data_IF_782961955456
#
_entry.id   IF_782961955456
#
_cell.length_a   1.000
_cell.length_b   1.000
_cell.length_c   1.000
_cell.angle_alpha   90.00
_cell.angle_beta   90.00
_cell.angle_gamma   90.00
#
_symmetry.space_group_name_H-M   'P 1'
#
loop_
_entity.id
_entity.type
_entity.pdbx_description
1 polymer ?
#
# COMPACT_ATOMS: atom_id res chain seq x y z
N UNK A 1 -14.88 -10.85 -21.92
CA UNK A 1 -14.73 -9.12 -22.47
C UNK A 1 -14.04 -9.24 -23.53
N UNK A 2 -14.62 -9.65 -24.79
CA UNK A 2 -14.29 -9.57 -25.85
C UNK A 2 -13.12 -8.31 -26.61
N UNK A 3 -11.18 -8.45 -26.43
CA UNK A 3 -10.92 -7.50 -26.84
C UNK A 3 -11.08 -7.42 -28.53
N UNK A 4 -11.46 -5.77 -28.77
CA UNK A 4 -11.99 -5.05 -29.91
C UNK A 4 -10.41 -5.40 -30.89
N UNK A 5 -11.05 -6.22 -31.66
CA UNK A 5 -9.44 -6.26 -32.66
C UNK A 5 -8.83 -5.21 -33.44
N UNK A 6 -7.46 -4.52 -32.86
CA UNK A 6 -7.22 -3.11 -33.12
C UNK A 6 -6.14 -4.00 -33.80
N UNK A 7 -6.50 -3.88 -35.90
CA UNK A 7 -5.74 -4.19 -36.52
C UNK A 7 -5.39 -2.73 -36.95
N UNK A 8 -4.22 -1.90 -36.45
CA UNK A 8 -3.43 -1.39 -37.22
C UNK A 8 -2.66 -1.11 -38.23
N UNK A 9 -2.46 -0.19 -38.88
CA UNK A 9 -2.26 -0.41 -40.57
C UNK A 9 -0.90 -0.35 -40.21
N UNK A 10 -0.80 -0.78 -41.72
CA UNK A 10 1.23 -1.27 -42.07
C UNK A 10 2.12 -0.03 -41.78
N UNK A 11 1.71 1.07 -41.94
CA UNK A 11 2.85 2.19 -41.58
C UNK A 11 2.91 2.24 -40.25
N UNK A 12 2.01 2.05 -39.49
CA UNK A 12 1.64 2.12 -37.50
C UNK A 12 2.55 0.90 -37.26
N UNK A 13 2.44 -0.15 -37.56
CA UNK A 13 3.08 -1.18 -36.96
C UNK A 13 4.21 -1.01 -37.46
N UNK A 14 4.94 -0.94 -38.94
CA UNK A 14 6.45 -0.80 -38.88
C UNK A 14 7.25 0.47 -37.88
N UNK A 15 6.02 1.82 -37.91
CA UNK A 15 6.46 2.13 -37.01
C UNK A 15 6.99 2.30 -35.07
N UNK A 16 6.11 1.23 -35.04
CA UNK A 16 6.29 0.44 -33.68
C UNK A 16 7.24 -0.49 -33.95
N UNK A 17 7.22 -1.24 -34.77
CA UNK A 17 8.49 -2.11 -34.82
C UNK A 17 10.26 -1.73 -34.61
N UNK A 18 10.31 -0.40 -35.34
CA UNK A 18 11.60 0.60 -35.32
C UNK A 18 11.86 0.77 -34.11
N UNK A 19 10.37 1.71 -33.34
CA UNK A 19 10.74 2.14 -32.25
C UNK A 19 11.11 0.96 -31.09
N UNK A 20 10.54 -0.63 -31.37
CA UNK A 20 11.12 -1.43 -30.05
C UNK A 20 12.48 -2.01 -30.76
N UNK A 21 12.69 -1.81 -32.10
CA UNK A 21 14.23 -2.17 -32.48
C UNK A 21 15.09 -1.20 -31.86
N UNK A 22 14.81 -0.17 -31.94
CA UNK A 22 15.50 1.11 -31.23
C UNK A 22 15.90 1.55 -30.13
N UNK A 23 14.97 0.69 -29.33
CA UNK A 23 14.60 0.92 -27.70
C UNK A 23 15.67 -0.01 -27.49
N UNK A 24 16.06 -1.27 -28.47
CA UNK A 24 16.43 -2.63 -27.94
C UNK A 24 15.30 -3.64 -27.19
N UNK A 25 14.23 -3.43 -27.23
CA UNK A 25 13.10 -4.33 -26.27
C UNK A 25 13.39 -6.05 -27.36
N UNK A 26 13.78 -5.49 -28.73
CA UNK A 26 13.35 -7.20 -29.68
C UNK A 26 14.89 -7.88 -29.21
N UNK A 27 15.74 -7.29 -29.32
CA UNK A 27 16.78 -8.49 -28.70
C UNK A 27 16.77 -8.64 -27.28
N UNK A 28 16.00 -7.61 -25.88
CA UNK A 28 15.93 -7.90 -24.62
C UNK A 28 15.11 -9.53 -24.71
N UNK A 29 13.75 -8.91 -25.09
CA UNK A 29 12.64 -10.25 -25.19
C UNK A 29 13.73 -11.74 -25.72
N UNK A 30 14.25 -11.73 -26.97
CA UNK A 30 15.09 -12.64 -27.63
C UNK A 30 15.82 -13.09 -26.57
N UNK A 31 16.76 -12.34 -25.61
CA UNK A 31 17.70 -12.85 -25.06
C UNK A 31 17.00 -13.85 -24.33
N UNK A 32 16.25 -13.49 -23.70
CA UNK A 32 15.61 -13.76 -21.99
C UNK A 32 14.60 -14.69 -22.26
N UNK A 33 14.18 -14.98 -23.52
CA UNK A 33 13.13 -16.01 -23.92
C UNK A 33 14.48 -17.73 -24.29
N UNK A 34 15.36 -17.05 -25.33
CA UNK A 34 16.65 -18.07 -25.41
C UNK A 34 17.17 -18.37 -23.47
N UNK A 35 17.29 -17.78 -22.72
CA UNK A 35 17.94 -18.03 -21.51
C UNK A 35 16.65 -19.36 -20.97
N UNK A 36 15.40 -18.82 -21.65
CA UNK A 36 14.10 -19.82 -20.55
C UNK A 36 14.22 -20.78 -21.34
N UNK A 37 14.39 -20.96 -22.54
CA UNK A 37 14.89 -21.73 -23.13
C UNK A 37 15.87 -22.80 -23.17
N UNK A 38 16.93 -22.44 -22.76
CA UNK A 38 18.09 -22.85 -22.23
C UNK A 38 18.45 -23.72 -20.86
N UNK A 39 17.46 -23.06 -19.98
CA UNK A 39 17.44 -23.41 -18.29
C UNK A 39 17.00 -24.65 -18.46
N UNK A 40 18.06 -25.47 -17.85
CA UNK A 40 17.80 -26.97 -17.70
C UNK A 40 16.67 -27.33 -16.84
N UNK A 41 16.33 -26.42 -15.72
CA UNK A 41 15.55 -27.07 -14.74
C UNK A 41 14.66 -25.39 -15.17
N UNK A 42 13.42 -25.72 -15.70
CA UNK A 42 12.30 -24.64 -16.33
C UNK A 42 11.66 -24.57 -14.33
N UNK A 43 11.67 -23.00 -14.42
CA UNK A 43 11.04 -22.00 -13.50
C UNK A 43 9.57 -22.63 -13.01
N UNK A 44 9.43 -22.58 -11.94
CA UNK A 44 7.56 -23.03 -12.19
C UNK A 44 6.61 -22.03 -12.49
N UNK A 45 6.97 -20.75 -11.96
CA UNK A 45 6.62 -19.23 -12.87
C UNK A 45 7.74 -19.06 -13.87
N UNK A 46 7.26 -19.27 -15.07
CA UNK A 46 7.94 -18.53 -16.32
C UNK A 46 7.74 -16.85 -16.49
N UNK A 47 6.62 -16.51 -16.10
CA UNK A 47 6.18 -15.01 -16.12
C UNK A 47 7.31 -14.05 -14.97
N UNK A 48 7.23 -15.13 -14.00
CA UNK A 48 8.37 -14.10 -12.63
C UNK A 48 9.96 -14.53 -13.24
N UNK A 49 10.52 -15.44 -13.95
CA UNK A 49 11.55 -15.40 -14.70
C UNK A 49 11.92 -14.49 -15.69
N UNK A 50 10.91 -14.48 -16.66
CA UNK A 50 11.17 -13.47 -17.75
C UNK A 50 10.95 -11.77 -16.76
N UNK A 51 9.95 -11.59 -15.76
CA UNK A 51 9.95 -10.00 -15.98
C UNK A 51 11.61 -10.17 -14.79
N UNK A 52 11.30 -10.74 -13.79
CA UNK A 52 13.21 -10.54 -13.65
C UNK A 52 14.29 -10.55 -14.17
N UNK A 53 14.63 -11.42 -15.11
CA UNK A 53 14.87 -11.36 -16.40
C UNK A 53 15.31 -9.37 -16.95
N UNK A 54 14.08 -9.71 -17.48
CA UNK A 54 13.96 -8.37 -18.18
C UNK A 54 14.23 -7.38 -17.00
N UNK A 55 14.46 -6.95 -15.79
CA UNK A 55 14.70 -6.01 -14.81
C UNK A 55 16.11 -6.06 -14.93
N UNK A 56 16.90 -7.33 -14.78
CA UNK A 56 18.38 -7.55 -15.00
C UNK A 56 18.71 -6.76 -16.13
N UNK A 57 18.34 -7.00 -17.37
CA UNK A 57 18.55 -6.55 -18.55
C UNK A 57 18.78 -4.96 -18.48
N UNK A 58 17.72 -4.70 -17.82
CA UNK A 58 17.20 -2.61 -17.64
C UNK A 58 18.72 -2.43 -16.55
N UNK A 59 19.42 -2.92 -16.03
CA UNK A 59 19.95 -2.64 -14.98
C UNK A 59 18.95 -2.52 -13.86
N UNK A 60 18.16 -3.00 -13.21
CA UNK A 60 17.31 -2.83 -12.53
C UNK A 60 17.14 -3.25 -11.35
N UNK A 61 16.64 -3.56 -10.04
CA UNK A 61 16.41 -4.81 -8.88
C UNK A 61 15.14 -5.35 -9.33
N UNK A 62 15.45 -6.48 -9.03
CA UNK A 62 14.32 -7.69 -9.41
C UNK A 62 13.31 -7.67 -8.43
N UNK A 63 12.20 -8.04 -9.07
CA UNK A 63 11.05 -8.00 -7.71
C UNK A 63 11.11 -9.15 -7.18
N UNK A 64 11.97 -9.80 -7.26
CA UNK A 64 12.23 -11.41 -6.11
C UNK A 64 13.40 -10.23 -5.07
N UNK A 65 14.40 -9.69 -5.23
CA UNK A 65 15.33 -8.91 -4.68
C UNK A 65 14.38 -8.04 -3.88
N UNK A 66 13.43 -7.38 -4.28
CA UNK A 66 12.91 -6.00 -3.54
C UNK A 66 11.91 -6.98 -2.61
N UNK A 67 11.22 -7.91 -3.26
CA UNK A 67 10.44 -8.97 -2.24
C UNK A 67 10.69 -9.67 -0.90
N UNK A 68 12.08 -10.17 -1.39
CA UNK A 68 13.20 -10.57 -0.11
C UNK A 68 13.81 -9.45 1.01
N UNK A 69 13.88 -8.43 0.56
CA UNK A 69 14.55 -7.16 0.84
C UNK A 69 13.18 -6.85 2.14
N UNK A 70 11.59 -6.64 1.90
CA UNK A 70 10.63 -6.28 2.53
C UNK A 70 10.04 -7.13 3.70
N UNK A 71 10.30 -8.45 3.48
CA UNK A 71 10.63 -9.81 4.09
C UNK A 71 11.65 -9.81 5.01
N UNK A 72 12.95 -9.41 4.98
CA UNK A 72 13.89 -9.13 5.83
C UNK A 72 13.62 -8.10 6.77
N UNK A 73 13.05 -6.76 6.31
CA UNK A 73 12.79 -5.47 7.10
C UNK A 73 11.42 -5.51 7.55
N UNK A 74 10.22 -6.73 7.43
CA UNK A 74 9.57 -7.03 8.15
C UNK A 74 9.62 -7.40 9.57
N UNK A 75 10.40 -8.90 8.95
CA UNK A 75 10.78 -9.69 10.35
C UNK A 75 11.93 -8.65 11.22
N UNK A 76 12.54 -7.64 10.76
CA UNK A 76 13.40 -6.71 11.64
C UNK A 76 12.74 -6.24 12.78
N UNK A 77 11.40 -5.29 12.13
CA UNK A 77 10.49 -4.84 12.59
C UNK A 77 10.05 -5.79 13.68
N UNK A 78 9.23 -6.68 13.42
CA UNK A 78 8.49 -7.80 14.76
C UNK A 78 10.13 -7.79 15.71
N UNK A 79 11.09 -8.41 14.93
CA UNK A 79 11.93 -8.44 16.11
C UNK A 79 12.08 -7.00 17.87
N UNK A 80 12.56 -6.29 16.49
CA UNK A 80 12.48 -5.04 17.23
C UNK A 80 11.33 -4.84 18.13
N UNK A 81 10.17 -4.81 17.68
CA UNK A 81 9.15 -4.68 18.67
C UNK A 81 8.70 -5.43 19.29
N UNK A 82 9.16 -6.53 19.66
CA UNK A 82 8.98 -7.94 20.64
C UNK A 82 9.98 -7.62 21.67
N UNK A 83 11.31 -7.03 21.04
CA UNK A 83 12.57 -6.46 22.55
C UNK A 83 12.19 -4.88 23.16
N UNK A 84 11.57 -4.39 22.27
CA UNK A 84 10.83 -3.34 22.63
C UNK A 84 9.77 -3.33 23.55
N UNK A 85 8.68 -4.30 23.86
CA UNK A 85 8.06 -4.81 24.71
C UNK A 85 8.21 -5.24 25.79
N UNK A 86 9.31 -6.32 25.23
CA UNK A 86 10.19 -6.83 27.08
C UNK A 86 10.86 -6.38 27.78
N UNK A 87 11.50 -5.05 26.96
CA UNK A 87 12.28 -3.87 27.69
C UNK A 87 11.45 -3.19 28.42
N UNK A 88 10.08 -2.69 27.76
CA UNK A 88 9.41 -1.80 29.02
C UNK A 88 8.81 -3.22 29.58
N UNK A 89 8.09 -3.49 29.27
CA UNK A 89 7.85 -4.81 30.91
C UNK A 89 8.54 -4.88 31.74
N UNK A 90 9.89 -4.58 31.42
CA UNK A 90 11.01 -4.98 32.44
C UNK A 90 11.44 -4.04 33.05
N UNK A 91 10.77 -2.76 32.77
CA UNK A 91 11.46 -1.26 33.17
C UNK A 91 9.97 -0.62 33.67
N UNK A 92 8.99 -1.18 33.36
CA UNK A 92 7.53 -0.36 33.97
C UNK A 92 7.44 -1.11 35.42
N UNK A 93 7.58 0.13 36.45
CA UNK A 93 7.42 -1.07 37.75
C UNK A 93 5.35 -1.35 37.86
N UNK A 94 5.72 -2.87 38.55
CA UNK A 94 4.26 -2.88 38.65
C UNK A 94 3.22 -1.80 39.50
N UNK A 95 2.17 -2.15 38.67
CA UNK A 95 0.65 -0.71 39.27
C UNK A 95 0.97 -0.75 40.58
N UNK A 96 1.10 0.38 41.16
CA UNK A 96 1.36 0.12 43.37
C UNK A 96 -0.35 0.01 43.20
N UNK A 97 0.13 -0.98 43.80
CA UNK A 97 -1.44 -1.51 43.96
C UNK A 97 -2.15 0.16 44.77
N UNK A 98 -3.79 -0.22 44.35
CA UNK A 98 -4.51 0.50 45.24
C UNK A 98 -4.74 0.35 46.80
N UNK A 99 -4.03 0.70 47.26
CA UNK A 99 -4.15 0.51 48.97
C UNK A 99 -5.53 1.00 49.36
N UNK A 100 -6.18 0.06 49.53
CA UNK A 100 -7.17 -0.02 50.24
C UNK A 100 -7.42 0.84 51.92
N UNK A 101 -7.70 2.23 51.77
CA UNK A 101 -7.74 2.96 52.90
C UNK A 101 -8.99 3.05 53.60
N UNK A 102 -9.82 3.03 54.14
CA UNK A 102 -10.73 2.93 54.66
C UNK A 102 -10.87 4.13 55.32
N UNK A 103 -11.79 5.10 55.15
CA UNK A 103 -12.16 6.06 55.95
C UNK A 103 -13.86 6.17 55.45
N UNK A 104 -14.68 5.12 56.61
CA UNK A 104 -16.13 5.88 56.93
C UNK A 104 -15.91 6.98 57.20
N UNK A 105 -16.73 7.87 56.89
CA UNK A 105 -17.88 8.69 57.43
C UNK A 105 -18.82 9.42 57.47
N UNK A 106 -20.01 8.45 57.42
CA UNK A 106 -21.15 8.06 58.20
C UNK A 106 -21.09 9.99 58.47
N UNK A 107 -22.10 11.04 58.18
CA UNK A 107 -23.04 11.68 58.00
C UNK A 107 -24.21 11.82 57.42
N UNK A 108 -25.00 11.63 57.33
CA UNK A 108 -26.51 11.85 56.14
C UNK A 108 -27.49 13.29 56.25
N UNK A 109 -27.22 13.81 55.43
CA UNK A 109 -28.62 14.85 55.04
C UNK A 109 -29.08 14.64 53.83
N UNK A 110 -29.91 14.27 53.63
CA UNK A 110 -30.75 14.43 52.29
C UNK A 110 -31.36 15.47 52.23
N UNK A 111 -32.13 15.90 50.94
CA UNK A 111 -32.90 16.93 50.43
C UNK A 111 -32.06 17.86 49.40
N UNK A 112 -32.53 18.48 48.12
CA UNK A 112 -33.67 17.58 47.66
C UNK A 112 -32.67 18.38 45.86
N UNK A 113 -33.82 17.82 44.79
CA UNK A 113 -33.67 17.90 43.48
C UNK A 113 -34.32 19.35 43.05
N UNK A 114 -33.74 19.49 41.61
CA UNK A 114 -34.35 20.87 40.89
C UNK A 114 -33.24 22.00 40.51
N UNK A 115 -32.81 22.45 39.04
CA UNK A 115 -33.89 22.42 37.86
C UNK A 115 -32.63 23.12 36.72
N UNK A 116 -33.32 22.45 35.60
CA UNK A 116 -32.61 22.86 34.66
C UNK A 116 -31.50 23.46 33.35
N UNK A 117 -31.12 22.83 32.74
CA UNK A 117 -30.44 23.32 32.08
C UNK A 117 -29.94 22.74 30.85
N UNK A 118 -30.94 22.70 29.57
CA UNK A 118 -31.06 22.18 28.24
C UNK A 118 -30.15 23.02 27.07
N UNK A 119 -29.90 22.36 26.65
CA UNK A 119 -28.42 22.68 25.45
C UNK A 119 -28.54 22.23 24.10
N UNK A 120 -29.46 21.86 23.75
CA UNK A 120 -29.04 20.57 22.23
C UNK A 120 -28.43 20.87 21.72
N UNK A 121 -28.10 20.00 20.83
CA UNK A 121 -27.22 19.83 19.28
C UNK A 121 -28.37 20.32 18.32
N UNK A 122 -27.64 20.89 17.23
CA UNK A 122 -28.30 20.36 16.32
C UNK A 122 -26.74 20.60 14.99
N UNK A 123 -27.12 19.91 13.86
CA UNK A 123 -27.56 19.21 13.31
C UNK A 123 -27.78 19.78 11.59
N UNK A 124 -27.35 19.74 10.50
CA UNK A 124 -27.83 19.77 9.12
C UNK A 124 -27.62 21.13 8.72
N UNK A 125 -27.44 21.74 7.26
CA UNK A 125 -27.83 21.14 6.12
C UNK A 125 -26.86 21.95 5.08
N UNK A 126 -25.89 20.76 4.16
CA UNK A 126 -26.31 20.49 2.67
C UNK A 126 -27.18 21.96 2.04
N UNK A 127 -26.81 22.18 0.86
CA UNK A 127 -26.94 23.16 -0.20
C UNK A 127 -25.67 23.82 -1.21
N UNK A 128 -25.18 23.07 -1.65
CA UNK A 128 -26.15 22.64 -3.73
C UNK A 128 -26.03 23.57 -4.59
N UNK A 129 -25.21 23.46 -5.80
CA UNK A 129 -25.17 24.47 -6.90
C UNK A 129 -24.16 24.91 -7.21
N UNK A 130 -23.27 24.48 -8.22
CA UNK A 130 -24.00 24.93 -9.16
C UNK A 130 -22.72 25.55 -10.54
N UNK A 131 -21.96 25.57 -11.81
CA UNK A 131 -22.43 25.41 -12.72
C UNK A 131 -21.07 25.30 -13.62
N UNK A 132 -21.10 24.84 -15.06
CA UNK A 132 -20.05 23.96 -15.47
C UNK A 132 -19.22 25.30 -16.64
N UNK A 133 -17.90 25.00 -17.10
CA UNK A 133 -17.19 25.92 -17.10
C UNK A 133 -17.28 26.30 -19.08
N UNK A 134 -16.37 27.95 -19.06
CA UNK A 134 -17.07 28.27 -20.70
C UNK A 134 -15.83 27.69 -21.73
N UNK A 135 -15.54 26.94 -22.47
CA UNK A 135 -14.54 26.58 -23.69
C UNK A 135 -14.44 28.42 -24.45
N UNK A 136 -12.99 28.62 -24.95
CA UNK A 136 -13.21 29.54 -25.45
C UNK A 136 -12.22 29.02 -26.76
N UNK A 137 -12.79 28.35 -28.34
CA UNK A 137 -12.17 27.92 -29.34
C UNK A 137 -11.96 29.31 -30.30
N UNK A 138 -10.92 29.21 -31.37
CA UNK A 138 -9.88 30.61 -31.45
C UNK A 138 -10.74 30.97 -33.05
N UNK A 139 -10.52 31.81 -33.67
CA UNK A 139 -10.66 32.28 -34.85
C UNK A 139 -8.70 32.40 -35.56
#
# INVERSE_FOLDING_TARGET
MSNPTFKPSEGKREEFRKYLEKGGVMDALTKVLVNLYEEPEKPEDALEYIRDRLAMQAGLETYSQMKGRLEEFQTRIDNLTLEVGELRAATEPPPEGDVEGEALIDDGTPVDPIVEGDGGVPGTEDQGEGEQPAAGNPE
#
